data_IF_218733195472
#
_entry.id   IF_218733195472
#
_cell.length_a   1.000
_cell.length_b   1.000
_cell.length_c   1.000
_cell.angle_alpha   90.00
_cell.angle_beta   90.00
_cell.angle_gamma   90.00
#
_symmetry.space_group_name_H-M   'P 1'
#
loop_
_entity.id
_entity.type
_entity.pdbx_description
1 polymer ?
#
# COMPACT_ATOMS: atom_id res chain seq x y z
N UNK A 1 -2.45 20.80 -3.59
CA UNK A 1 -1.33 21.54 -3.57
C UNK A 1 -0.98 22.95 -3.31
N UNK A 2 -1.85 23.68 -3.25
CA UNK A 2 -1.68 25.17 -2.81
C UNK A 2 -0.25 26.05 -1.73
N UNK A 3 -0.08 24.95 -0.72
CA UNK A 3 1.18 25.52 -0.43
C UNK A 3 2.11 25.41 -0.83
N UNK A 4 2.55 24.57 -1.81
CA UNK A 4 3.73 24.48 -2.75
C UNK A 4 4.12 25.76 -4.06
N UNK A 5 2.54 25.86 -3.97
CA UNK A 5 2.78 27.13 -5.00
C UNK A 5 2.49 28.40 -3.87
N UNK A 6 1.83 28.91 -3.15
CA UNK A 6 2.44 29.93 -1.84
C UNK A 6 3.63 30.07 -1.39
N UNK A 7 4.36 28.86 -1.36
CA UNK A 7 5.77 29.35 -0.72
C UNK A 7 6.74 29.17 -2.05
N UNK A 8 6.62 29.02 -2.87
CA UNK A 8 7.19 29.43 -4.13
C UNK A 8 7.32 30.63 -4.75
N UNK A 9 5.35 31.41 -4.73
CA UNK A 9 5.26 32.80 -5.12
C UNK A 9 6.39 33.66 -3.95
N UNK A 10 6.13 33.26 -2.70
CA UNK A 10 6.74 33.80 -1.34
C UNK A 10 8.52 33.89 -1.68
N UNK A 11 8.58 33.14 -2.86
CA UNK A 11 10.59 32.70 -3.17
C UNK A 11 11.40 31.72 -2.22
N UNK A 12 10.05 30.97 -1.19
CA UNK A 12 10.60 29.63 -1.18
C UNK A 12 10.66 28.92 -1.89
N UNK A 13 11.43 27.52 -1.55
CA UNK A 13 11.92 26.79 -2.38
C UNK A 13 11.34 25.48 -1.34
N UNK A 14 10.07 25.27 -2.01
CA UNK A 14 9.10 23.69 -1.65
C UNK A 14 8.48 22.81 -2.62
N UNK A 15 8.60 21.60 -2.51
CA UNK A 15 8.21 20.08 -3.68
C UNK A 15 7.31 19.59 -2.19
N UNK A 16 6.32 18.69 -3.37
CA UNK A 16 5.89 17.38 -3.01
C UNK A 16 6.67 16.03 -3.16
N UNK A 17 6.74 15.12 -2.51
CA UNK A 17 7.40 13.89 -2.85
C UNK A 17 5.74 13.23 -2.97
N UNK A 18 5.66 12.54 -3.79
CA UNK A 18 4.46 11.94 -4.71
C UNK A 18 4.84 10.73 -5.41
N UNK A 19 4.24 9.60 -4.88
CA UNK A 19 3.81 8.04 -5.23
C UNK A 19 3.13 7.95 -6.73
N UNK A 20 3.93 6.90 -7.69
CA UNK A 20 3.31 6.52 -8.49
C UNK A 20 2.10 5.80 -8.64
N UNK A 21 1.96 5.28 -7.85
CA UNK A 21 0.49 4.70 -7.22
C UNK A 21 -0.14 4.90 -5.86
N UNK A 22 -1.15 4.46 -5.22
CA UNK A 22 -1.45 3.78 -3.89
C UNK A 22 -0.64 3.59 -3.18
N UNK A 23 -0.43 3.83 -1.67
CA UNK A 23 0.52 3.39 -1.00
C UNK A 23 0.02 2.48 -0.23
N UNK A 24 0.36 1.23 -0.37
CA UNK A 24 -0.09 0.03 0.24
C UNK A 24 0.10 -0.49 1.08
N UNK A 25 -0.28 -1.41 2.18
CA UNK A 25 0.29 -2.42 2.95
C UNK A 25 -0.12 -3.35 2.41
N UNK A 26 0.90 -4.73 2.88
CA UNK A 26 0.87 -5.78 2.97
C UNK A 26 0.53 -6.80 3.94
N UNK A 27 -0.82 -7.41 3.98
CA UNK A 27 -1.05 -7.92 4.83
C UNK A 27 -0.84 -9.90 4.84
N UNK A 28 -0.69 -10.39 5.84
CA UNK A 28 -1.10 -12.20 5.80
C UNK A 28 -0.51 -12.68 6.58
N UNK A 29 -1.12 -13.79 7.04
CA UNK A 29 -0.91 -14.75 8.23
C UNK A 29 0.70 -14.53 8.53
N UNK A 30 1.75 -14.82 7.17
CA UNK A 30 3.06 -14.49 7.68
C UNK A 30 3.57 -13.19 8.39
N UNK A 31 3.15 -12.75 7.87
CA UNK A 31 3.58 -10.93 8.26
C UNK A 31 2.97 -10.31 9.28
N UNK A 32 1.52 -9.46 9.45
CA UNK A 32 1.07 -8.67 10.18
C UNK A 32 -0.44 -8.38 9.29
N UNK A 33 -1.31 -8.58 10.13
CA UNK A 33 -2.67 -8.57 10.51
C UNK A 33 -3.41 -7.62 10.92
N UNK A 34 -4.51 -6.88 10.43
CA UNK A 34 -5.34 -5.96 11.63
C UNK A 34 -5.56 -6.17 12.26
N UNK A 35 -6.11 -7.53 12.60
CA UNK A 35 -6.63 -8.40 13.70
C UNK A 35 -5.55 -9.15 15.29
N UNK A 36 -3.92 -8.64 14.84
CA UNK A 36 -3.36 -9.30 15.64
C UNK A 36 -3.17 -8.35 17.44
N UNK A 37 -3.63 -7.36 17.16
CA UNK A 37 -3.60 -6.97 18.70
C UNK A 37 -4.96 -6.91 19.63
N UNK A 38 -6.18 -7.85 18.73
CA UNK A 38 -7.13 -8.00 19.48
C UNK A 38 -7.39 -9.01 20.25
N UNK A 39 -7.86 -9.68 21.65
CA UNK A 39 -7.99 -10.15 22.59
C UNK A 39 -8.07 -11.41 22.06
N UNK A 40 -8.91 -11.69 21.15
CA UNK A 40 -9.31 -13.28 20.65
C UNK A 40 -8.23 -13.75 19.66
N UNK A 41 -7.32 -12.62 18.85
CA UNK A 41 -6.68 -12.82 18.29
C UNK A 41 -5.31 -13.25 18.96
N UNK A 42 -4.78 -11.91 19.12
CA UNK A 42 -3.45 -11.73 20.27
C UNK A 42 -3.34 -13.52 20.56
N UNK A 43 -3.50 -13.85 21.55
CA UNK A 43 -2.99 -15.67 21.84
C UNK A 43 -2.85 -16.36 20.51
N UNK A 44 -3.41 -16.19 19.75
CA UNK A 44 -3.85 -17.43 18.58
C UNK A 44 -2.63 -16.55 17.56
N UNK A 45 -2.40 -15.77 17.54
CA UNK A 45 -1.16 -14.88 16.58
C UNK A 45 0.32 -15.27 17.46
N UNK A 46 0.09 -15.12 18.34
CA UNK A 46 1.79 -15.84 19.06
C UNK A 46 1.90 -17.17 18.81
N UNK A 47 1.26 -18.15 18.14
CA UNK A 47 1.33 -19.39 18.11
C UNK A 47 2.08 -19.76 16.63
N UNK A 48 2.82 -20.77 16.46
CA UNK A 48 3.54 -21.10 15.12
C UNK A 48 2.53 -20.93 14.14
N UNK A 49 2.92 -20.47 13.07
CA UNK A 49 2.14 -20.75 11.93
C UNK A 49 1.89 -21.29 11.36
N UNK A 50 2.43 -23.01 11.63
CA UNK A 50 1.70 -25.03 11.13
C UNK A 50 0.61 -24.55 12.48
N UNK A 51 0.76 -24.31 13.80
CA UNK A 51 -0.32 -24.14 14.73
C UNK A 51 -1.46 -23.25 14.10
N UNK A 52 -1.32 -22.09 13.99
CA UNK A 52 -2.16 -21.32 13.21
C UNK A 52 -3.02 -21.97 12.52
N UNK A 53 -2.69 -22.02 11.32
CA UNK A 53 -2.99 -23.38 10.40
C UNK A 53 -3.88 -24.70 10.70
N UNK A 54 -3.40 -25.16 11.75
CA UNK A 54 -4.60 -26.40 12.39
C UNK A 54 -5.71 -26.08 13.11
N UNK A 55 -5.33 -25.14 13.83
CA UNK A 55 -6.85 -24.49 14.35
C UNK A 55 -7.58 -23.79 14.16
N UNK A 56 -7.25 -23.13 12.76
CA UNK A 56 -8.08 -22.20 11.96
C UNK A 56 -9.11 -23.20 10.91
N UNK A 57 -9.08 -24.64 11.47
CA UNK A 57 -9.68 -25.70 10.18
C UNK A 57 -10.42 -26.17 11.77
N UNK A 58 -10.51 -25.84 13.11
CA UNK A 58 -11.51 -26.03 13.96
C UNK A 58 -12.42 -25.03 13.79
N UNK A 59 -13.80 -25.42 13.51
CA UNK A 59 -14.98 -24.67 13.61
C UNK A 59 -14.68 -23.34 14.72
N UNK A 60 -14.85 -24.36 16.14
CA UNK A 60 -15.15 -23.77 17.53
C UNK A 60 -13.85 -22.07 17.53
N UNK A 61 -12.65 -22.23 17.66
CA UNK A 61 -11.58 -21.37 17.26
C UNK A 61 -12.02 -20.65 16.20
N UNK A 62 -12.38 -20.81 15.17
CA UNK A 62 -13.14 -19.77 13.91
C UNK A 62 -14.35 -18.98 14.59
N UNK A 63 -15.11 -19.71 14.92
CA UNK A 63 -16.22 -19.10 15.30
C UNK A 63 -15.49 -17.91 16.54
N UNK A 64 -14.61 -18.10 17.71
CA UNK A 64 -14.67 -17.22 18.46
C UNK A 64 -13.61 -16.02 17.74
N UNK A 65 -12.55 -16.55 17.06
CA UNK A 65 -11.73 -15.46 16.16
C UNK A 65 -12.38 -14.31 15.10
N UNK A 66 -13.58 -14.72 14.30
CA UNK A 66 -14.26 -14.16 14.02
C UNK A 66 -15.47 -13.01 14.76
N UNK A 67 -15.75 -13.62 16.00
CA UNK A 67 -16.95 -13.18 16.68
C UNK A 67 -15.75 -12.00 17.39
N UNK A 68 -14.34 -12.52 17.81
CA UNK A 68 -13.25 -11.17 18.28
C UNK A 68 -12.61 -10.26 17.10
N UNK A 69 -12.72 -10.61 15.73
CA UNK A 69 -12.58 -9.53 14.91
C UNK A 69 -13.56 -8.43 15.00
N UNK A 70 -14.82 -8.91 15.25
CA UNK A 70 -15.63 -7.24 15.51
C UNK A 70 -15.26 -6.34 17.06
N UNK A 71 -13.61 -6.93 18.16
CA UNK A 71 -14.18 -6.45 19.23
C UNK A 71 -13.19 -4.98 19.10
N UNK A 72 -12.87 -4.22 19.65
CA UNK A 72 -12.14 -2.94 20.10
C UNK A 72 -10.62 -3.38 20.39
N UNK A 73 -9.14 -3.05 20.00
CA UNK A 73 -8.37 -3.06 20.72
C UNK A 73 -7.86 -2.28 21.93
N UNK A 74 -7.64 -3.03 22.87
CA UNK A 74 -7.23 -2.86 24.42
C UNK A 74 -6.57 -1.65 24.11
N UNK A 75 -6.18 -0.76 23.34
CA UNK A 75 -4.82 0.12 23.37
C UNK A 75 -5.97 1.52 23.11
N UNK A 76 -5.99 2.69 23.64
CA UNK A 76 -6.26 4.13 23.96
C UNK A 76 -6.21 4.63 22.45
N UNK A 77 -7.03 4.68 22.02
CA UNK A 77 -6.98 5.48 20.53
C UNK A 77 -6.19 6.84 20.61
N UNK A 78 -4.53 6.74 20.09
CA UNK A 78 -3.90 8.03 20.35
C UNK A 78 -4.10 8.57 18.83
N UNK A 79 -5.42 9.21 18.67
CA UNK A 79 -5.77 9.89 17.48
C UNK A 79 -7.14 9.76 16.94
N UNK A 80 -7.16 9.94 15.70
CA UNK A 80 -8.05 9.97 14.26
C UNK A 80 -8.01 8.22 13.79
N UNK A 81 -7.99 7.37 15.01
CA UNK A 81 -8.40 6.01 14.76
C UNK A 81 -9.93 5.48 14.02
N UNK A 82 -9.30 4.32 13.15
CA UNK A 82 -10.83 4.13 12.28
C UNK A 82 -11.61 3.22 13.06
N UNK A 83 -12.41 3.49 12.11
CA UNK A 83 -13.84 2.39 12.30
C UNK A 83 -13.80 0.68 12.41
N UNK A 84 -14.62 0.68 12.45
CA UNK A 84 -14.92 -1.00 12.38
C UNK A 84 -14.08 -1.70 11.17
N UNK A 85 -12.88 -2.41 10.73
CA UNK A 85 -11.55 -3.33 9.92
C UNK A 85 -12.30 -2.77 8.89
N UNK A 86 -11.66 -1.76 8.13
CA UNK A 86 -12.35 -1.26 6.58
C UNK A 86 -11.81 -2.22 5.34
N UNK A 87 -12.78 -3.26 5.74
CA UNK A 87 -12.70 -4.61 4.58
C UNK A 87 -13.27 -4.44 3.32
N UNK A 88 -13.98 -3.31 2.44
CA UNK A 88 -13.87 -2.04 1.52
C UNK A 88 -12.61 -1.83 1.03
N UNK A 89 -11.77 -1.81 1.75
CA UNK A 89 -10.09 -1.24 1.27
C UNK A 89 -8.75 -2.41 1.41
N UNK A 90 -9.68 -3.96 2.18
CA UNK A 90 -8.40 -4.23 1.96
C UNK A 90 -8.94 -5.48 1.46
N UNK A 91 -7.62 -5.77 0.09
CA UNK A 91 -7.71 -6.09 -1.30
C UNK A 91 -7.60 -7.87 -1.01
N UNK A 92 -8.03 -8.41 -2.16
CA UNK A 92 -7.08 -9.76 -2.46
C UNK A 92 -5.97 -9.45 -3.50
N UNK A 93 -5.06 -10.28 -2.95
CA UNK A 93 -4.01 -9.98 -4.07
C UNK A 93 -3.37 -11.01 -4.41
N UNK A 94 -4.08 -11.47 -5.37
CA UNK A 94 -3.68 -12.50 -5.92
C UNK A 94 -3.49 -12.64 -7.65
N UNK A 95 -3.31 -11.21 -8.41
CA UNK A 95 -2.24 -10.95 -9.24
C UNK A 95 -1.45 -9.77 -9.28
N UNK A 96 -0.85 -9.21 -10.40
CA UNK A 96 0.06 -8.41 -10.42
C UNK A 96 -0.05 -7.55 -10.97
N UNK A 97 -1.27 -7.38 -11.76
CA UNK A 97 -2.00 -6.74 -12.06
C UNK A 97 -3.63 -6.67 -11.58
N UNK A 98 -4.25 -4.97 -11.67
CA UNK A 98 -5.68 -5.22 -10.94
C UNK A 98 -6.60 -5.04 -11.78
N UNK A 99 -8.18 -5.20 -11.75
CA UNK A 99 -8.52 -5.11 -10.27
C UNK A 99 -8.67 -5.54 -9.13
N UNK A 100 -8.46 -5.59 -8.00
CA UNK A 100 -8.54 -6.47 -6.76
C UNK A 100 -9.95 -6.38 -6.51
N UNK A 101 -10.20 -7.80 -6.03
CA UNK A 101 -11.60 -7.76 -5.01
C UNK A 101 -11.36 -6.95 -3.62
N UNK A 102 -12.82 -6.89 -3.56
CA UNK A 102 -12.54 -6.21 -1.78
C UNK A 102 -12.60 -7.84 -1.12
N UNK A 103 -12.02 -7.76 -0.16
CA UNK A 103 -13.01 -9.05 1.21
C UNK A 103 -14.19 -9.00 1.43
N UNK A 104 -14.34 -7.67 1.57
CA UNK A 104 -16.08 -7.55 1.52
C UNK A 104 -16.85 -7.51 0.60
N UNK A 105 -16.74 -7.42 -0.71
CA UNK A 105 -17.15 -7.99 -1.88
C UNK A 105 -16.97 -9.84 -1.73
N UNK A 106 -16.46 -10.41 -1.74
CA UNK A 106 -16.00 -11.59 -1.61
C UNK A 106 -16.95 -12.57 -0.61
N UNK A 107 -17.09 -11.47 0.40
CA UNK A 107 -17.82 -12.00 1.72
C UNK A 107 -19.51 -11.82 1.69
N UNK A 108 -19.65 -10.87 0.52
CA UNK A 108 -21.28 -10.76 0.65
C UNK A 108 -21.17 -11.99 -0.50
N UNK A 109 -20.59 -11.77 -1.75
CA UNK A 109 -20.89 -12.97 -2.58
C UNK A 109 -20.62 -14.70 -2.09
N UNK A 110 -20.05 -14.91 -0.94
CA UNK A 110 -20.28 -15.85 0.03
C UNK A 110 -21.31 -16.12 1.12
N UNK A 111 -21.79 -14.72 1.02
CA UNK A 111 -22.55 -15.12 2.16
C UNK A 111 -22.67 -15.26 3.90
N UNK A 112 -21.26 -14.79 3.98
CA UNK A 112 -20.30 -15.38 5.17
C UNK A 112 -19.20 -13.81 5.89
N UNK A 113 -19.32 -13.61 7.15
CA UNK A 113 -18.33 -12.83 7.80
C UNK A 113 -17.20 -12.35 7.46
N UNK A 114 -16.70 -11.19 6.85
CA UNK A 114 -15.41 -10.66 6.22
C UNK A 114 -14.42 -11.12 6.71
N UNK A 115 -14.09 -10.95 7.99
CA UNK A 115 -13.16 -11.66 8.71
C UNK A 115 -13.31 -13.64 8.74
N UNK A 116 -14.42 -13.89 8.24
CA UNK A 116 -14.39 -15.54 8.16
C UNK A 116 -14.21 -15.72 6.55
N UNK A 117 -14.44 -14.74 5.86
CA UNK A 117 -13.97 -14.88 4.53
C UNK A 117 -12.77 -14.28 4.11
N UNK A 118 -11.87 -13.69 4.85
CA UNK A 118 -10.57 -13.76 4.87
C UNK A 118 -9.57 -14.68 5.41
N UNK A 119 -10.34 -15.62 6.33
CA UNK A 119 -9.82 -16.65 6.78
C UNK A 119 -9.79 -17.82 5.89
N UNK A 120 -10.52 -18.27 5.15
CA UNK A 120 -11.01 -19.30 4.56
C UNK A 120 -10.19 -18.64 2.83
N UNK A 121 -9.88 -17.09 2.27
CA UNK A 121 -8.82 -17.17 1.82
C UNK A 121 -7.57 -17.35 1.77
N UNK A 122 -7.25 -17.64 2.92
CA UNK A 122 -5.58 -17.43 3.63
C UNK A 122 -5.96 -19.22 3.98
N UNK A 123 -6.85 -19.51 3.97
CA UNK A 123 -6.45 -21.50 4.16
C UNK A 123 -6.41 -21.31 2.91
N UNK A 124 -7.18 -21.50 1.52
CA UNK A 124 -7.07 -21.98 0.36
C UNK A 124 -5.58 -22.31 -0.09
N UNK A 125 -4.58 -21.27 0.53
CA UNK A 125 -2.97 -21.69 0.16
C UNK A 125 -2.17 -21.82 0.93
N UNK A 126 -2.69 -21.87 2.04
CA UNK A 126 -1.97 -22.78 3.43
C UNK A 126 -1.44 -21.53 4.22
N UNK A 127 -1.86 -20.37 4.27
CA UNK A 127 -1.59 -19.03 4.95
C UNK A 127 -0.98 -18.61 3.99
N UNK A 128 -0.14 -18.49 2.76
CA UNK A 128 0.37 -18.23 1.76
C UNK A 128 -0.37 -17.21 0.57
N UNK A 129 -0.87 -16.33 1.40
CA UNK A 129 -2.03 -15.16 0.86
C UNK A 129 -1.50 -13.99 1.08
N UNK A 130 -1.49 -12.80 0.57
CA UNK A 130 -1.51 -11.79 0.46
C UNK A 130 -2.76 -10.67 0.25
N UNK A 131 -3.12 -9.98 1.31
CA UNK A 131 -3.65 -8.94 0.96
C UNK A 131 -3.12 -7.68 0.70
N UNK A 132 -3.57 -6.56 0.44
CA UNK A 132 -3.36 -4.96 0.31
C UNK A 132 -4.93 -4.46 0.95
N UNK A 133 -4.05 -3.48 1.62
CA UNK A 133 -4.80 -1.80 2.40
C UNK A 133 -4.20 -0.77 1.52
N UNK A 134 -4.83 -0.16 0.63
CA UNK A 134 -4.03 1.30 0.55
C UNK A 134 -4.20 1.95 1.88
N UNK A 135 -3.02 2.85 2.59
CA UNK A 135 -3.37 3.53 3.48
C UNK A 135 -3.22 4.95 2.93
N UNK A 136 -2.68 5.47 2.01
CA UNK A 136 -2.93 6.68 1.57
C UNK A 136 -2.91 6.17 -0.29
N UNK A 137 -3.36 7.53 -0.72
CA UNK A 137 -3.40 8.01 -1.87
C UNK A 137 -3.93 6.90 -3.21
N UNK A 138 -5.36 6.58 -2.37
CA UNK A 138 -6.21 5.76 -3.16
C UNK A 138 -6.86 5.91 -4.28
N UNK A 139 -7.37 7.44 -4.57
CA UNK A 139 -7.14 7.19 -5.66
C UNK A 139 -6.16 7.66 -6.86
N UNK A 140 -6.13 6.87 -7.92
CA UNK A 140 -5.12 6.98 -9.03
C UNK A 140 -5.41 7.92 -9.55
N UNK A 141 -6.70 8.87 -10.02
CA UNK A 141 -6.72 10.21 -10.56
C UNK A 141 -6.20 11.62 -9.55
N UNK A 142 -6.09 11.12 -8.29
CA UNK A 142 -5.84 12.00 -7.33
C UNK A 142 -4.06 12.25 -8.07
N UNK A 143 -3.77 10.74 -7.61
CA UNK A 143 -2.16 10.48 -7.80
C UNK A 143 -1.38 11.02 -9.06
N UNK A 144 -2.53 10.87 -9.93
CA UNK A 144 -1.98 11.72 -11.31
C UNK A 144 -1.95 13.01 -11.48
N UNK A 145 -2.77 13.67 -10.67
CA UNK A 145 -3.25 14.94 -10.80
C UNK A 145 -1.67 15.67 -9.66
N UNK A 146 -1.38 15.03 -8.55
CA UNK A 146 -0.50 14.73 -8.05
C UNK A 146 1.14 14.92 -8.63
N UNK A 147 0.98 14.04 -9.54
CA UNK A 147 2.55 13.82 -10.43
C UNK A 147 2.21 14.66 -11.70
N UNK A 148 1.59 15.78 -12.26
CA UNK A 148 1.66 16.38 -12.90
C UNK A 148 1.70 17.83 -12.56
N UNK A 149 1.63 17.95 -11.15
CA UNK A 149 1.94 19.52 -10.57
C UNK A 149 3.27 19.51 -10.58
N UNK A 150 3.98 20.71 -11.10
CA UNK A 150 5.14 21.34 -11.82
C UNK A 150 6.07 21.24 -10.17
N UNK A 151 5.96 21.49 -9.13
CA UNK A 151 6.45 20.92 -8.13
C UNK A 151 6.34 19.47 -7.31
N UNK A 152 6.18 18.65 -7.93
CA UNK A 152 6.49 17.03 -7.58
C UNK A 152 7.22 16.44 -7.94
N UNK A 153 7.78 15.50 -7.09
CA UNK A 153 9.07 14.75 -7.41
C UNK A 153 8.13 13.44 -7.28
N UNK A 154 7.92 12.08 -8.01
CA UNK A 154 7.73 11.16 -8.19
C UNK A 154 9.14 10.57 -7.54
N UNK A 155 9.28 10.01 -6.37
CA UNK A 155 10.51 9.01 -5.52
C UNK A 155 9.24 8.65 -4.58
N UNK A 156 10.57 8.28 -3.22
CA UNK A 156 9.95 7.57 -1.54
C UNK A 156 9.10 6.31 -2.09
N UNK A 157 10.03 5.35 -2.53
CA UNK A 157 9.51 4.08 -2.91
C UNK A 157 9.72 3.29 -0.88
N UNK A 158 10.04 4.11 -0.21
CA UNK A 158 9.84 3.51 1.22
C UNK A 158 10.63 2.05 1.59
N UNK A 159 11.07 1.48 0.52
CA UNK A 159 11.24 -0.02 0.30
C UNK A 159 12.52 -0.61 1.15
N UNK A 160 12.49 -1.58 2.01
CA UNK A 160 13.17 -2.20 2.46
C UNK A 160 13.41 -1.19 4.09
N UNK A 161 12.34 -0.10 4.44
CA UNK A 161 11.97 0.38 5.85
C UNK A 161 10.96 -0.34 7.01
N UNK A 162 9.94 -0.82 6.23
CA UNK A 162 8.90 -2.13 6.67
C UNK A 162 9.25 -3.02 5.71
N UNK A 163 10.01 -3.90 5.69
CA UNK A 163 10.36 -5.20 5.01
C UNK A 163 8.89 -6.12 4.44
N UNK A 164 8.06 -6.25 5.85
CA UNK A 164 7.42 -6.89 5.70
C UNK A 164 5.89 -6.50 5.79
N UNK A 165 5.65 -5.25 5.07
CA UNK A 165 4.75 -4.21 4.98
C UNK A 165 4.39 -3.57 3.97
N UNK A 166 5.61 -3.39 3.33
CA UNK A 166 5.74 -2.42 1.92
C UNK A 166 6.90 -2.44 1.13
N UNK A 167 6.42 -2.78 0.06
CA UNK A 167 7.14 -2.87 -1.17
C UNK A 167 6.89 -2.35 -2.47
N UNK A 168 7.86 -1.50 -2.63
CA UNK A 168 7.32 -0.24 -3.36
C UNK A 168 8.26 0.02 -4.41
N UNK A 169 9.72 -1.08 -4.33
CA UNK A 169 10.85 -1.06 -5.25
C UNK A 169 10.06 -0.75 -6.76
N UNK A 170 8.56 -1.28 -6.90
CA UNK A 170 8.13 -1.17 -8.39
C UNK A 170 7.46 0.55 -8.78
N UNK A 171 7.81 1.31 -7.69
CA UNK A 171 7.33 2.46 -8.00
C UNK A 171 7.85 3.33 -9.39
N UNK A 172 9.06 3.02 -10.14
CA UNK A 172 9.42 3.72 -11.41
C UNK A 172 9.04 3.01 -12.37
N UNK A 173 9.04 1.01 -12.28
CA UNK A 173 8.82 0.35 -13.06
C UNK A 173 6.90 0.77 -13.25
N UNK A 174 6.34 1.13 -12.68
CA UNK A 174 4.94 1.25 -12.42
C UNK A 174 4.73 2.43 -13.20
N UNK A 175 5.47 3.72 -13.09
CA UNK A 175 5.34 5.27 -13.28
C UNK A 175 5.47 4.51 -14.91
N UNK A 176 6.83 3.76 -15.40
CA UNK A 176 6.82 3.56 -16.95
C UNK A 176 5.85 2.65 -17.43
N UNK A 177 5.02 1.59 -16.83
CA UNK A 177 4.26 0.70 -17.58
C UNK A 177 3.07 1.25 -17.14
N UNK A 178 2.60 1.30 -16.05
CA UNK A 178 1.00 2.08 -15.91
C UNK A 178 0.64 3.38 -16.76
N UNK A 179 1.72 4.00 -16.01
CA UNK A 179 1.41 5.52 -16.60
C UNK A 179 1.62 6.44 -17.74
N UNK A 180 2.76 5.90 -18.98
CA UNK A 180 3.37 6.18 -19.84
C UNK A 180 2.91 4.76 -20.84
N UNK A 181 2.80 3.82 -20.76
CA UNK A 181 2.89 3.00 -22.09
C UNK A 181 0.90 2.64 -21.86
N UNK A 182 0.48 1.93 -20.81
CA UNK A 182 -1.02 1.53 -20.41
C UNK A 182 -1.66 2.93 -20.75
N UNK A 183 -1.66 3.86 -19.73
CA UNK A 183 -2.38 5.00 -19.47
C UNK A 183 -2.22 6.19 -20.92
N UNK A 184 -0.54 6.38 -20.99
CA UNK A 184 -0.69 7.57 -21.73
C UNK A 184 -0.82 8.83 -21.32
N UNK A 185 -0.93 9.06 -20.09
CA UNK A 185 -0.61 9.87 -19.28
C UNK A 185 0.63 10.99 -19.30
N UNK A 186 1.76 10.54 -19.43
CA UNK A 186 2.95 10.98 -19.59
C UNK A 186 3.60 10.38 -20.96
N UNK A 187 4.63 11.20 -21.97
CA UNK A 187 5.60 10.78 -22.22
C UNK A 187 6.39 10.03 -21.81
N UNK A 188 7.24 8.86 -22.55
CA UNK A 188 8.35 8.28 -22.23
C UNK A 188 9.47 9.23 -21.69
N UNK A 189 9.74 10.67 -22.72
CA UNK A 189 10.86 11.55 -22.43
C UNK A 189 10.29 12.22 -20.76
N UNK A 190 8.77 12.03 -20.54
CA UNK A 190 8.57 13.46 -19.52
C UNK A 190 8.59 12.28 -17.83
N UNK A 191 8.33 10.95 -18.17
CA UNK A 191 8.49 9.92 -17.19
C UNK A 191 10.05 9.81 -16.86
N UNK A 192 10.81 9.89 -18.11
CA UNK A 192 12.53 9.77 -17.31
C UNK A 192 13.15 10.62 -16.81
N UNK A 193 12.58 12.10 -17.35
CA UNK A 193 12.92 13.28 -16.77
C UNK A 193 12.49 13.30 -15.12
N UNK A 194 11.09 12.80 -14.64
CA UNK A 194 10.02 12.51 -13.68
C UNK A 194 11.46 11.21 -12.51
N UNK A 195 12.36 10.98 -13.24
CA UNK A 195 12.61 9.63 -12.70
C UNK A 195 14.43 10.26 -12.27
N UNK A 196 14.98 11.18 -13.08
CA UNK A 196 16.37 11.20 -13.22
C UNK A 196 16.06 12.95 -12.97
N UNK A 197 16.06 13.67 -13.79
CA UNK A 197 16.56 14.99 -13.56
C UNK A 197 15.69 16.01 -12.46
N UNK A 198 14.89 15.88 -12.72
CA UNK A 198 13.69 16.51 -11.31
C UNK A 198 14.44 16.00 -9.80
N UNK A 199 15.10 14.47 -9.65
CA UNK A 199 15.06 14.48 -8.45
C UNK A 199 16.57 14.79 -7.80
N UNK A 200 17.36 14.66 -8.95
CA UNK A 200 18.53 15.75 -8.71
C UNK A 200 18.83 16.87 -9.11
N UNK A 201 18.16 17.54 -9.59
CA UNK A 201 17.66 19.04 -9.45
C UNK A 201 17.73 19.11 -7.85
N UNK A 202 16.45 18.78 -7.63
CA UNK A 202 16.00 18.70 -6.33
C UNK A 202 16.70 18.54 -4.86
N UNK A 203 17.86 17.50 -5.43
CA UNK A 203 18.68 17.05 -3.93
C UNK A 203 20.02 17.73 -4.00
N UNK A 204 20.02 18.90 -5.31
CA UNK A 204 21.27 19.33 -5.59
C UNK A 204 22.34 18.78 -6.49
N UNK A 205 22.21 17.44 -6.55
CA UNK A 205 23.25 16.73 -7.81
C UNK A 205 23.62 17.47 -9.24
N UNK A 206 23.88 18.56 -9.30
CA UNK A 206 25.02 18.95 -10.13
C UNK A 206 25.74 18.06 -11.25
N UNK A 207 25.97 17.14 -11.21
CA UNK A 207 26.89 16.32 -12.41
C UNK A 207 25.92 15.44 -12.42
N UNK A 208 24.49 14.58 -12.21
CA UNK A 208 24.09 13.88 -12.32
C UNK A 208 22.80 14.18 -12.87
N UNK A 209 21.88 12.87 -13.16
CA UNK A 209 20.24 13.08 -13.37
C UNK A 209 20.44 14.05 -15.31
N UNK A 210 21.19 13.38 -15.56
CA UNK A 210 21.36 13.55 -17.33
C UNK A 210 22.01 13.19 -18.18
N UNK A 211 22.35 12.67 -19.11
CA UNK A 211 22.85 11.92 -20.25
C UNK A 211 23.61 13.51 -20.65
N UNK A 212 24.91 13.25 -20.49
CA UNK A 212 25.61 14.41 -21.06
C UNK A 212 27.02 14.87 -20.87
N UNK A 213 28.12 14.95 -21.55
CA UNK A 213 29.49 15.06 -21.63
C UNK A 213 29.90 15.72 -19.80
N UNK A 214 30.94 15.13 -19.46
CA UNK A 214 30.91 15.61 -18.18
C UNK A 214 30.34 15.07 -16.64
N UNK A 215 28.94 14.35 -17.25
CA UNK A 215 28.23 13.72 -16.39
C UNK A 215 28.73 12.74 -15.31
N UNK A 216 28.17 12.73 -14.24
CA UNK A 216 28.70 10.79 -13.81
C UNK A 216 28.06 10.24 -14.67
N UNK A 217 28.48 8.71 -14.80
CA UNK A 217 28.16 7.43 -15.51
C UNK A 217 27.08 6.85 -14.16
#
# INVERSE_FOLDING_TARGET
MALLDETAAAGGRMFAQVHSRGLNVILSFKTQLPFDDLPAWKPFRALPLDEQRRRLRDPEVRRRLVEGAHDTPDRRALGTEARPFPYEWIFLYDSVAGPHRTVAEIARERGVDPAAAMIDLALEKDLDRFFVHPVANESQDDVLDMMKHPRAVVTFSDSGAHVSQIVDSSLQTHLLSHWVRDKQAFTLEQAVRMLTLVPATHWGFADRGLVREGFVA
#
